data_IF_995425656236
#
_entry.id   IF_995425656236
#
_cell.length_a   1.000
_cell.length_b   1.000
_cell.length_c   1.000
_cell.angle_alpha   90.00
_cell.angle_beta   90.00
_cell.angle_gamma   90.00
#
_symmetry.space_group_name_H-M   'P 1'
#
loop_
_entity.id
_entity.type
_entity.pdbx_description
1 polymer ?
#
# COMPACT_ATOMS: atom_id res chain seq x y z
N UNK A 1 -13.52 9.59 25.78
CA UNK A 1 -14.34 8.27 24.99
C UNK A 1 -15.60 8.09 25.55
N UNK A 2 -16.08 8.09 26.73
CA UNK A 2 -17.69 7.86 27.69
C UNK A 2 -18.56 9.18 27.21
N UNK A 3 -17.79 10.30 27.39
CA UNK A 3 -18.34 12.00 27.57
C UNK A 3 -18.70 12.28 25.90
N UNK A 4 -17.73 11.35 24.66
CA UNK A 4 -17.88 11.91 23.41
C UNK A 4 -18.86 11.30 22.62
N UNK A 5 -19.34 9.51 23.50
CA UNK A 5 -20.30 8.80 22.87
C UNK A 5 -21.67 9.47 23.53
N UNK A 6 -21.81 9.90 24.75
CA UNK A 6 -23.15 10.72 25.15
C UNK A 6 -23.51 11.70 24.25
N UNK A 7 -22.63 12.59 23.67
CA UNK A 7 -22.43 13.70 22.73
C UNK A 7 -22.67 13.53 21.63
N UNK A 8 -22.64 12.56 21.10
CA UNK A 8 -22.36 11.97 19.52
C UNK A 8 -23.83 10.97 19.12
N UNK A 9 -24.15 10.24 20.53
CA UNK A 9 -25.30 9.09 20.55
C UNK A 9 -26.45 9.50 22.13
N UNK A 10 -27.02 10.61 21.59
CA UNK A 10 -28.08 11.03 22.59
C UNK A 10 -28.83 10.60 22.72
N UNK A 11 -29.70 9.39 22.07
CA UNK A 11 -30.36 8.27 22.20
C UNK A 11 -29.76 7.11 22.41
N UNK A 12 -28.66 6.95 23.06
CA UNK A 12 -28.05 5.48 23.71
C UNK A 12 -28.66 5.52 25.39
N UNK A 13 -30.19 4.72 25.44
CA UNK A 13 -30.67 4.73 26.18
C UNK A 13 -30.95 4.33 27.87
N UNK A 14 -29.44 3.39 27.31
CA UNK A 14 -29.04 2.39 28.75
C UNK A 14 -27.22 2.56 28.97
N UNK A 15 -27.10 2.98 30.66
CA UNK A 15 -26.00 3.04 31.25
C UNK A 15 -25.01 1.67 30.92
N UNK A 16 -25.95 0.64 31.15
CA UNK A 16 -24.62 -0.85 30.72
C UNK A 16 -24.69 -0.63 29.53
N UNK A 17 -25.17 -0.01 28.39
CA UNK A 17 -24.79 -0.37 26.59
C UNK A 17 -23.88 0.26 26.58
N UNK A 18 -23.39 1.79 26.89
CA UNK A 18 -22.30 2.64 27.08
C UNK A 18 -20.82 2.22 27.46
N UNK A 19 -21.05 1.97 28.61
CA UNK A 19 -20.03 0.50 29.43
C UNK A 19 -19.24 0.31 28.87
N UNK A 20 -20.33 -1.25 27.86
CA UNK A 20 -19.67 -1.88 27.06
C UNK A 20 -19.45 -1.63 25.93
N UNK A 21 -19.81 -0.35 25.40
CA UNK A 21 -19.64 0.32 23.79
C UNK A 21 -18.11 1.17 24.31
N UNK A 22 -17.67 1.60 25.41
CA UNK A 22 -16.43 2.02 26.06
C UNK A 22 -15.20 1.30 25.83
N UNK A 23 -15.61 -0.40 26.47
CA UNK A 23 -14.89 -1.60 26.45
C UNK A 23 -14.33 -1.88 25.05
N UNK A 24 -15.19 -1.92 24.11
CA UNK A 24 -15.24 -2.53 22.99
C UNK A 24 -14.22 -1.64 22.21
N UNK A 25 -14.33 -0.08 22.10
CA UNK A 25 -14.02 1.44 21.92
C UNK A 25 -12.11 1.29 21.93
N UNK A 26 -12.20 0.51 23.57
CA UNK A 26 -10.64 0.78 23.96
C UNK A 26 -10.09 -0.76 23.92
N UNK A 27 -10.73 -1.41 23.47
CA UNK A 27 -9.88 -2.61 22.66
C UNK A 27 -9.75 -2.78 21.21
N UNK A 28 -10.38 -1.64 20.36
CA UNK A 28 -9.97 -1.44 19.39
C UNK A 28 -9.27 -0.36 19.20
N UNK A 29 -8.87 0.25 19.93
CA UNK A 29 -7.39 1.40 20.42
C UNK A 29 -6.41 0.27 20.85
N UNK A 30 -6.52 -0.02 20.95
CA UNK A 30 -5.40 -1.13 21.58
C UNK A 30 -4.84 -1.97 20.71
N UNK A 31 -4.96 -1.57 19.20
CA UNK A 31 -5.03 -2.32 17.81
C UNK A 31 -4.73 -0.86 16.80
N UNK A 32 -4.52 0.33 17.28
CA UNK A 32 -4.76 1.40 16.55
C UNK A 32 -4.13 1.14 15.12
N UNK A 33 -3.00 0.65 15.07
CA UNK A 33 -2.00 0.37 13.75
C UNK A 33 -2.83 -0.49 12.88
N UNK A 34 -3.55 -0.68 12.91
CA UNK A 34 -4.99 -1.38 11.88
C UNK A 34 -6.48 -0.36 11.96
N UNK A 35 -6.51 0.73 12.61
CA UNK A 35 -6.98 1.71 12.29
C UNK A 35 -6.67 2.84 11.62
N UNK A 36 -7.80 3.23 10.57
CA UNK A 36 -7.35 4.46 9.29
C UNK A 36 -8.51 5.29 9.05
N UNK A 37 -8.50 6.17 9.39
CA UNK A 37 -9.87 7.26 9.53
C UNK A 37 -9.88 7.96 7.94
N UNK A 38 -10.90 8.00 7.44
CA UNK A 38 -10.84 8.83 6.18
C UNK A 38 -12.24 9.39 6.41
N UNK A 39 -11.85 11.15 6.16
CA UNK A 39 -13.04 12.11 5.96
C UNK A 39 -12.96 12.74 4.39
N UNK A 40 -14.32 12.27 4.53
CA UNK A 40 -15.18 12.14 2.57
C UNK A 40 -15.13 13.59 2.55
N UNK A 41 -15.03 14.82 3.23
CA UNK A 41 -15.15 15.83 2.99
C UNK A 41 -13.87 16.62 2.90
N UNK A 42 -12.90 15.93 2.89
CA UNK A 42 -11.61 15.86 2.19
C UNK A 42 -11.12 15.76 0.77
N UNK A 43 -11.43 16.49 -0.18
CA UNK A 43 -11.38 16.44 -1.36
C UNK A 43 -9.74 15.95 -2.03
N UNK A 44 -8.52 15.44 -1.23
CA UNK A 44 -7.47 15.79 -1.43
C UNK A 44 -7.18 14.43 -1.55
N UNK A 45 -8.01 13.26 -0.76
CA UNK A 45 -8.02 11.93 -0.55
C UNK A 45 -8.76 10.68 -1.46
N UNK A 46 -8.17 10.31 -2.55
CA UNK A 46 -8.69 9.27 -3.47
C UNK A 46 -9.00 7.96 -2.26
N UNK A 47 -10.29 7.26 -2.32
CA UNK A 47 -10.57 6.06 -1.31
C UNK A 47 -9.58 4.75 -1.43
N UNK A 48 -9.12 5.00 -2.71
CA UNK A 48 -7.82 3.85 -2.78
C UNK A 48 -6.57 4.14 -2.42
N UNK A 49 -6.48 5.81 -2.37
CA UNK A 49 -5.08 5.53 -1.34
C UNK A 49 -5.35 5.75 0.09
N UNK A 50 -6.35 5.72 0.53
CA UNK A 50 -6.31 5.24 2.24
C UNK A 50 -6.68 3.86 2.18
N UNK A 51 -7.77 3.44 1.18
CA UNK A 51 -7.26 1.64 1.86
C UNK A 51 -5.88 1.14 1.31
N UNK A 52 -4.53 1.51 0.11
CA UNK A 52 -3.37 1.44 0.47
C UNK A 52 -3.03 1.53 1.63
N UNK A 53 -3.02 3.03 2.10
CA UNK A 53 -2.26 3.60 3.33
C UNK A 53 -2.26 2.35 4.45
N UNK A 54 -3.71 1.97 4.48
CA UNK A 54 -4.27 1.73 6.04
C UNK A 54 -3.36 0.06 5.29
N UNK A 55 -3.30 -0.81 4.57
CA UNK A 55 -2.91 -1.65 4.12
C UNK A 55 -1.30 -1.58 4.38
N UNK A 56 -0.62 -0.76 4.25
CA UNK A 56 0.65 -0.18 4.24
C UNK A 56 0.86 -0.36 5.98
N UNK A 57 0.13 0.69 6.52
CA UNK A 57 0.25 1.26 7.91
C UNK A 57 0.15 -0.22 8.35
N UNK A 58 -0.95 -0.87 8.30
CA UNK A 58 -1.18 -2.59 9.16
C UNK A 58 0.10 -3.51 9.41
N UNK A 59 0.94 -3.93 7.96
CA UNK A 59 2.13 -4.24 7.48
C UNK A 59 3.30 -4.00 8.11
N UNK A 60 3.61 -2.55 8.48
CA UNK A 60 4.52 -2.28 9.58
C UNK A 60 4.69 -2.82 10.53
N UNK A 61 3.99 -2.74 11.12
CA UNK A 61 3.37 -3.07 12.81
C UNK A 61 3.76 -4.10 12.79
N UNK A 62 3.68 -5.51 11.68
CA UNK A 62 4.19 -6.95 11.91
C UNK A 62 5.22 -7.06 11.94
N UNK A 63 6.40 -6.40 10.56
CA UNK A 63 7.38 -7.06 10.50
C UNK A 63 8.08 -6.06 9.54
N UNK A 64 9.63 -6.24 8.92
CA UNK A 64 10.14 -5.48 8.28
C UNK A 64 10.90 -6.33 7.02
N UNK A 65 10.34 -7.28 7.30
CA UNK A 65 11.14 -8.27 6.29
C UNK A 65 10.46 -8.07 4.49
N UNK A 66 10.74 -7.87 3.61
CA UNK A 66 10.23 -6.90 2.57
C UNK A 66 9.28 -7.82 1.39
N UNK A 67 9.29 -9.08 1.77
CA UNK A 67 8.13 -10.24 1.83
C UNK A 67 6.83 -9.65 1.82
N UNK A 68 6.73 -9.15 3.14
CA UNK A 68 5.21 -8.48 4.00
C UNK A 68 4.85 -7.40 3.16
N UNK A 69 5.75 -6.47 2.04
CA UNK A 69 5.02 -5.50 1.74
C UNK A 69 5.36 -5.73 0.45
N UNK A 70 5.16 -7.11 -0.05
CA UNK A 70 5.28 -7.21 -1.42
C UNK A 70 3.93 -6.90 -2.42
N UNK A 71 2.72 -7.60 -1.51
CA UNK A 71 1.39 -7.17 -1.95
C UNK A 71 1.03 -5.92 -2.09
N UNK A 72 1.33 -5.28 -1.16
CA UNK A 72 0.94 -3.57 -0.86
C UNK A 72 2.37 -2.86 -2.29
N UNK A 73 3.35 -3.46 -2.29
CA UNK A 73 4.05 -3.20 -3.82
C UNK A 73 3.13 -2.86 -4.97
N UNK A 74 2.75 -4.46 -4.91
CA UNK A 74 1.96 -5.06 -5.76
C UNK A 74 0.58 -4.21 -6.28
N UNK A 75 -0.07 -3.62 -5.23
CA UNK A 75 -1.08 -3.00 -5.50
C UNK A 75 -0.90 -1.59 -5.56
N UNK A 76 0.41 -0.94 -5.14
CA UNK A 76 1.05 0.38 -5.86
C UNK A 76 1.33 0.71 -6.74
N UNK A 77 2.22 -0.50 -7.43
CA UNK A 77 1.68 -0.40 -8.71
C UNK A 77 0.49 -0.45 -9.70
N UNK A 78 0.09 -1.38 -9.42
CA UNK A 78 -1.50 -1.50 -10.06
C UNK A 78 -2.24 -0.59 -10.32
N UNK A 79 -2.21 0.39 -8.81
CA UNK A 79 -3.19 1.16 -8.67
C UNK A 79 -2.23 2.98 -9.36
N UNK A 80 -0.91 2.54 -9.69
CA UNK A 80 -0.19 4.02 -10.56
C UNK A 80 0.19 4.85 -9.04
N UNK A 81 0.43 3.81 -7.86
CA UNK A 81 0.59 5.22 -6.51
C UNK A 81 2.01 5.19 -5.96
N UNK A 82 3.04 5.61 -7.18
CA UNK A 82 4.25 6.27 -7.16
C UNK A 82 4.38 6.63 -6.02
N UNK A 83 3.85 7.32 -5.31
CA UNK A 83 3.89 8.70 -3.75
C UNK A 83 4.02 7.82 -2.37
N UNK A 84 3.15 6.52 -2.72
CA UNK A 84 2.45 5.78 -1.72
C UNK A 84 3.87 4.84 -1.84
N UNK A 85 4.18 4.53 -2.71
CA UNK A 85 5.31 3.26 -2.32
C UNK A 85 6.50 4.10 -1.87
N UNK A 86 6.94 5.32 -2.79
CA UNK A 86 8.32 6.05 -2.06
C UNK A 86 8.11 6.55 -0.82
N UNK A 87 7.14 7.20 -0.35
CA UNK A 87 6.71 7.58 0.98
C UNK A 87 6.86 6.37 2.06
N UNK A 88 6.14 5.61 1.92
CA UNK A 88 5.68 4.38 2.52
C UNK A 88 6.10 3.12 2.81
N UNK A 89 7.07 2.41 1.16
CA UNK A 89 7.44 1.12 0.87
C UNK A 89 8.46 1.01 1.19
N UNK A 90 9.44 1.98 0.43
CA UNK A 90 10.58 2.39 0.04
C UNK A 90 10.90 3.53 0.88
N UNK A 91 10.97 3.70 2.10
CA UNK A 91 10.90 4.53 3.25
C UNK A 91 12.21 4.74 3.95
N UNK A 92 13.00 3.82 3.80
CA UNK A 92 14.06 3.08 4.52
C UNK A 92 14.20 2.07 5.46
N UNK A 93 12.93 1.34 6.40
CA UNK A 93 12.85 0.72 7.57
C UNK A 93 13.53 -0.79 6.83
N UNK A 94 12.74 -0.98 5.36
CA UNK A 94 12.65 -2.18 4.77
C UNK A 94 14.07 -2.55 3.52
N UNK A 95 14.98 -3.56 3.68
CA UNK A 95 15.86 -3.63 3.22
C UNK A 95 15.35 -4.52 2.16
N UNK A 96 15.49 -4.07 1.15
CA UNK A 96 14.91 -4.30 -0.79
C UNK A 96 16.29 -5.20 -1.20
N UNK A 97 16.32 -6.18 -1.84
CA UNK A 97 16.96 -7.30 -2.51
C UNK A 97 16.46 -6.97 -4.31
N UNK A 98 17.46 -6.74 -4.95
CA UNK A 98 16.76 -6.71 -6.69
C UNK A 98 15.99 -7.78 -6.78
N UNK A 99 16.34 -9.19 -6.31
CA UNK A 99 15.35 -10.39 -6.36
C UNK A 99 13.89 -10.19 -6.21
N UNK A 100 13.85 -9.16 -4.63
CA UNK A 100 12.77 -8.85 -4.41
C UNK A 100 11.50 -8.11 -5.54
N UNK A 101 12.53 -6.94 -6.19
CA UNK A 101 11.25 -6.48 -7.21
C UNK A 101 11.52 -6.82 -8.27
N UNK A 102 12.04 -7.78 -8.69
CA UNK A 102 11.94 -8.65 -10.38
C UNK A 102 10.62 -8.68 -10.92
N UNK A 103 9.17 -8.95 -10.06
CA UNK A 103 8.21 -8.89 -10.57
C UNK A 103 7.18 -7.99 -10.99
N UNK A 104 7.83 -6.85 -9.55
CA UNK A 104 7.05 -5.85 -10.00
C UNK A 104 7.60 -5.06 -10.60
N UNK A 105 8.96 -5.36 -11.19
CA UNK A 105 9.40 -4.32 -12.32
C UNK A 105 9.28 -4.94 -13.47
N UNK A 106 8.86 -6.25 -13.88
CA UNK A 106 8.22 -6.57 -14.85
C UNK A 106 7.03 -5.82 -15.20
N UNK A 107 6.21 -5.48 -14.31
CA UNK A 107 4.60 -5.36 -14.47
C UNK A 107 4.58 -3.80 -14.59
N UNK A 108 6.07 -3.17 -13.77
CA UNK A 108 5.70 -1.54 -14.40
C UNK A 108 5.96 -1.26 -16.04
N UNK A 109 7.10 -2.31 -16.26
CA UNK A 109 7.09 -2.59 -17.69
C UNK A 109 6.51 -2.66 -18.92
N UNK A 110 5.83 -3.75 -18.37
CA UNK A 110 4.49 -3.98 -19.14
C UNK A 110 3.38 -3.07 -19.72
N UNK A 111 3.21 -2.36 -17.99
CA UNK A 111 2.08 -1.63 -17.91
C UNK A 111 2.55 0.21 -18.05
N UNK A 112 3.49 0.60 -18.85
CA UNK A 112 4.38 1.46 -18.78
C UNK A 112 4.37 2.51 -17.83
N UNK A 113 4.66 2.53 -16.57
CA UNK A 113 4.71 2.72 -15.48
C UNK A 113 6.47 3.50 -15.43
N UNK A 114 7.32 4.44 -15.96
CA UNK A 114 8.19 4.95 -15.96
C UNK A 114 8.47 5.39 -14.22
N UNK A 115 7.71 5.70 -13.60
CA UNK A 115 7.90 6.56 -11.87
C UNK A 115 8.60 5.39 -11.63
N UNK A 116 7.87 4.31 -11.41
CA UNK A 116 7.91 3.00 -10.84
C UNK A 116 9.21 2.24 -11.40
N UNK A 117 9.66 2.33 -12.27
CA UNK A 117 10.99 1.93 -13.18
C UNK A 117 12.16 2.74 -12.56
N UNK A 118 11.88 4.29 -12.74
CA UNK A 118 12.43 4.63 -11.58
C UNK A 118 12.61 4.52 -10.07
N UNK A 119 11.77 4.16 -9.96
CA UNK A 119 11.75 3.97 -8.28
C UNK A 119 12.93 2.62 -7.88
N UNK A 120 12.39 1.82 -8.60
CA UNK A 120 13.23 0.24 -8.77
C UNK A 120 14.63 0.61 -8.82
N UNK A 121 15.19 1.20 -9.59
CA UNK A 121 16.34 1.22 -10.26
C UNK A 121 16.88 2.12 -9.15
N UNK A 122 16.44 3.99 -8.33
CA UNK A 122 17.22 3.82 -7.29
C UNK A 122 17.07 3.69 -6.07
N UNK A 123 16.11 2.31 -6.20
CA UNK A 123 15.99 1.12 -4.90
C UNK A 123 16.93 -0.21 -5.62
N UNK A 124 17.85 -0.08 -6.11
CA UNK A 124 18.74 -1.19 -6.56
C UNK A 124 18.47 -2.07 -7.38
N UNK A 125 17.54 -2.15 -8.51
CA UNK A 125 17.88 -2.96 -9.92
C UNK A 125 18.70 -2.24 -10.89
N UNK A 126 19.42 -3.24 -11.12
CA UNK A 126 20.11 -3.15 -12.02
C UNK A 126 19.77 -3.81 -13.65
N UNK A 127 19.16 -2.60 -14.40
CA UNK A 127 18.69 -2.85 -15.66
C UNK A 127 19.60 -4.07 -16.99
N UNK A 128 20.39 -3.13 -16.34
CA UNK A 128 21.71 -4.36 -17.45
C UNK A 128 21.72 -5.67 -16.78
N UNK A 129 21.59 -6.40 -15.76
CA UNK A 129 21.33 -7.44 -14.85
C UNK A 129 19.56 -8.20 -14.97
N UNK A 130 19.31 -7.17 -14.68
CA UNK A 130 17.61 -7.47 -14.85
C UNK A 130 16.91 -7.99 -16.60
N UNK A 131 17.39 -7.35 -17.19
CA UNK A 131 17.22 -7.78 -19.02
C UNK A 131 17.40 -8.64 -19.46
N UNK A 132 17.61 -9.83 -18.74
CA UNK A 132 18.19 -11.55 -19.62
C UNK A 132 17.02 -11.46 -21.01
N UNK A 133 17.70 -12.08 -21.67
CA UNK A 133 17.17 -12.55 -23.12
C UNK A 133 15.62 -13.17 -22.49
N UNK A 134 15.52 -13.75 -22.13
CA UNK A 134 14.10 -14.33 -21.66
C UNK A 134 13.31 -13.21 -21.54
N UNK A 135 13.60 -12.57 -20.65
CA UNK A 135 12.66 -11.26 -19.84
C UNK A 135 12.26 -10.11 -21.19
N UNK A 136 13.23 -9.99 -22.02
CA UNK A 136 13.34 -9.45 -23.20
C UNK A 136 12.38 -9.78 -24.30
N UNK A 137 12.34 -11.12 -24.35
CA UNK A 137 11.53 -11.78 -25.20
C UNK A 137 9.94 -11.71 -24.43
N UNK A 138 9.79 -11.83 -23.38
CA UNK A 138 8.75 -11.66 -22.25
C UNK A 138 8.11 -10.55 -23.14
N UNK A 139 9.13 -9.19 -22.65
CA UNK A 139 8.57 -7.72 -23.08
C UNK A 139 7.95 -7.56 -24.28
N UNK A 140 8.73 -8.21 -25.46
CA UNK A 140 8.26 -8.26 -26.80
C UNK A 140 6.82 -8.55 -27.11
N UNK A 141 6.79 -9.93 -26.07
CA UNK A 141 5.36 -10.53 -26.54
C UNK A 141 4.72 -10.29 -25.65
N UNK A 142 4.57 -8.92 -25.06
CA UNK A 142 3.82 -8.31 -23.97
C UNK A 142 2.82 -7.31 -24.87
N UNK A 143 3.54 -7.01 -25.99
CA UNK A 143 3.21 -5.88 -26.99
C UNK A 143 1.77 -6.29 -28.17
N UNK A 144 1.06 -5.36 -27.78
CA UNK A 144 -0.25 -5.61 -28.70
C UNK A 144 0.12 -6.18 -30.05
N UNK A 145 -0.50 -7.25 -30.56
CA UNK A 145 -0.41 -7.39 -31.60
C UNK A 145 -0.98 -6.25 -33.09
N UNK A 146 -1.31 -5.31 -32.60
CA UNK A 146 -1.77 -4.27 -33.22
C UNK A 146 -0.75 -2.65 -33.30
N UNK A 147 0.06 -2.98 -32.31
CA UNK A 147 1.74 -2.30 -32.11
C UNK A 147 2.54 -2.39 -33.65
N UNK A 148 2.88 -1.46 -33.97
CA UNK A 148 3.78 -0.71 -34.88
C UNK A 148 4.75 -1.38 -34.73
N UNK A 149 5.52 -1.86 -33.71
CA UNK A 149 7.07 -2.27 -33.04
C UNK A 149 7.23 -3.56 -33.89
#
# INVERSE_FOLDING_TARGET
VHELLLDTFPNAHHGSDISNWVKLIQKILDHGHLLTVHDPEQETSELDTVILKALVKACKSQSQDAQDFLDELKLAVAWNRVDIAKSDIFNGDVEWKASDLEEVMMDALINDKPDFVRLFVDNGVNLGEFLTYGRLQDLYWSVSETSLL
#
